data_IF_606959238580
#
_entry.id   IF_606959238580
#
_cell.length_a   1.000
_cell.length_b   1.000
_cell.length_c   1.000
_cell.angle_alpha   90.00
_cell.angle_beta   90.00
_cell.angle_gamma   90.00
#
_symmetry.space_group_name_H-M   'P 1'
#
loop_
_entity.id
_entity.type
_entity.pdbx_description
1 polymer ?
#
# COMPACT_ATOMS: atom_id res chain seq x y z
N UNK A 1 1.18 18.10 -7.69
CA UNK A 1 1.10 16.74 -8.28
C UNK A 1 0.56 17.32 -9.61
N UNK A 2 1.31 16.44 -10.99
CA UNK A 2 0.59 17.53 -12.36
C UNK A 2 0.13 16.65 -13.49
N UNK A 3 0.38 14.95 -13.17
CA UNK A 3 -0.22 13.96 -13.77
C UNK A 3 -1.33 13.76 -14.05
N UNK A 4 -2.23 13.88 -12.69
CA UNK A 4 -3.99 13.98 -13.30
C UNK A 4 -4.19 14.75 -13.50
N UNK A 5 -4.14 16.11 -14.58
CA UNK A 5 -4.58 17.28 -15.25
C UNK A 5 -5.44 18.04 -13.69
N UNK A 6 -5.65 17.66 -12.48
CA UNK A 6 -6.17 18.96 -11.50
C UNK A 6 -5.49 20.41 -12.01
N UNK A 7 -6.34 21.03 -11.82
CA UNK A 7 -6.20 22.73 -11.59
C UNK A 7 -5.47 23.26 -10.83
N UNK A 8 -5.45 22.83 -9.69
CA UNK A 8 -5.73 23.42 -8.17
C UNK A 8 -5.04 22.37 -7.53
N UNK A 9 -4.12 22.44 -6.65
CA UNK A 9 -3.14 21.22 -5.86
C UNK A 9 -4.54 21.27 -4.59
N UNK A 10 -5.62 21.96 -4.10
CA UNK A 10 -6.77 21.63 -3.36
C UNK A 10 -7.60 20.56 -3.95
N UNK A 11 -7.43 20.29 -5.30
CA UNK A 11 -8.38 19.14 -5.94
C UNK A 11 -7.80 18.01 -5.92
N UNK A 12 -6.58 17.69 -5.92
CA UNK A 12 -5.77 16.17 -5.75
C UNK A 12 -6.40 15.57 -4.44
N UNK A 13 -6.91 14.33 -5.02
CA UNK A 13 -8.26 13.66 -3.97
C UNK A 13 -6.47 12.97 -3.24
N UNK A 14 -7.08 12.69 -1.76
CA UNK A 14 -6.42 12.15 -0.95
C UNK A 14 -5.29 10.69 -0.92
N UNK A 15 -6.35 9.70 -2.11
CA UNK A 15 -5.90 8.94 -2.29
C UNK A 15 -6.49 8.62 -3.87
N UNK A 16 -5.32 7.85 -4.54
CA UNK A 16 -5.68 7.52 -5.90
C UNK A 16 -5.02 6.20 -6.20
N UNK A 17 -5.91 5.41 -6.58
CA UNK A 17 -5.76 4.27 -6.94
C UNK A 17 -5.70 4.14 -8.63
N UNK A 18 -4.99 2.85 -9.28
CA UNK A 18 -5.08 2.26 -10.13
C UNK A 18 -5.42 1.15 -10.67
N UNK A 19 -6.12 0.56 -11.50
CA UNK A 19 -5.69 -0.71 -11.81
C UNK A 19 -4.88 -1.12 -12.51
N UNK A 20 -4.32 -2.78 -11.97
CA UNK A 20 -3.05 -3.28 -12.04
C UNK A 20 -3.00 -3.39 -13.67
N UNK A 21 -1.86 -2.56 -14.97
CA UNK A 21 -2.18 -3.28 -16.00
C UNK A 21 -0.91 -2.52 -16.40
N UNK A 22 -0.08 -3.88 -17.24
CA UNK A 22 0.72 -3.50 -18.05
C UNK A 22 1.94 -2.03 -17.66
N UNK A 23 0.59 -0.89 -18.40
CA UNK A 23 1.16 0.39 -19.04
C UNK A 23 1.39 1.30 -17.49
N UNK A 24 0.36 0.93 -16.12
CA UNK A 24 0.55 1.74 -15.12
C UNK A 24 1.99 1.59 -14.22
N UNK A 25 2.70 2.11 -14.09
CA UNK A 25 4.01 2.28 -13.41
C UNK A 25 3.82 2.17 -11.57
N UNK A 26 2.23 2.84 -11.20
CA UNK A 26 2.58 2.57 -10.10
C UNK A 26 0.72 2.05 -9.38
N UNK A 27 0.69 1.43 -8.57
CA UNK A 27 -1.02 0.93 -8.31
C UNK A 27 -1.89 2.19 -7.24
N UNK A 28 -1.16 2.74 -6.29
CA UNK A 28 -1.69 3.54 -5.72
C UNK A 28 -0.23 4.81 -5.23
N UNK A 29 -1.33 6.32 -5.11
CA UNK A 29 -0.95 7.30 -4.16
C UNK A 29 -1.16 7.17 -3.21
N UNK A 30 -1.10 7.80 -1.72
CA UNK A 30 -1.96 8.42 -0.71
C UNK A 30 -1.07 9.67 -0.04
N UNK A 31 -1.62 10.11 0.59
CA UNK A 31 -1.46 11.03 1.48
C UNK A 31 -1.08 10.50 2.76
N UNK A 32 -0.28 11.31 3.41
CA UNK A 32 0.43 10.43 4.30
C UNK A 32 0.32 12.12 5.99
N UNK A 33 -0.41 11.60 6.79
CA UNK A 33 -0.26 12.99 7.77
C UNK A 33 0.88 12.41 8.66
N UNK A 34 1.64 13.13 9.65
CA UNK A 34 2.00 13.08 10.76
C UNK A 34 1.89 11.79 12.20
N UNK A 35 2.20 11.47 12.04
CA UNK A 35 2.05 10.18 13.16
C UNK A 35 1.81 11.18 14.43
N UNK A 36 2.89 12.05 14.80
CA UNK A 36 3.25 12.57 15.96
C UNK A 36 2.69 14.07 15.83
N UNK A 37 2.14 15.12 16.54
CA UNK A 37 1.67 16.70 16.41
C UNK A 37 0.89 16.81 15.58
N UNK A 38 -0.36 15.54 15.11
CA UNK A 38 -1.39 15.62 14.56
C UNK A 38 -2.05 16.79 14.28
N UNK A 39 -1.94 17.61 15.39
CA UNK A 39 -3.18 19.00 15.96
C UNK A 39 -2.54 20.20 15.29
N UNK A 40 -0.84 19.94 15.23
CA UNK A 40 -0.14 21.70 15.14
C UNK A 40 0.58 21.44 13.31
N UNK A 41 -0.13 20.20 12.74
CA UNK A 41 0.83 20.43 10.93
C UNK A 41 -0.10 20.24 10.35
N UNK A 42 -0.42 21.23 9.87
CA UNK A 42 -1.36 21.12 8.33
C UNK A 42 -0.86 20.13 7.41
N UNK A 43 -1.25 19.13 6.80
CA UNK A 43 -0.97 18.42 6.26
C UNK A 43 -0.76 18.60 4.21
N UNK A 44 -0.92 19.91 4.33
CA UNK A 44 -0.86 20.67 3.16
C UNK A 44 0.52 22.08 3.62
N UNK A 45 1.14 22.01 4.42
CA UNK A 45 2.39 22.53 4.70
C UNK A 45 3.48 21.61 4.39
N UNK A 46 3.53 20.37 4.41
CA UNK A 46 4.57 19.49 4.38
C UNK A 46 3.80 18.46 3.67
N UNK A 47 3.64 18.13 2.57
CA UNK A 47 2.72 17.17 1.98
C UNK A 47 3.37 15.90 1.42
N UNK A 48 3.74 14.69 2.52
CA UNK A 48 4.31 13.73 2.22
C UNK A 48 3.55 12.59 1.66
N UNK A 49 3.47 12.08 0.04
CA UNK A 49 2.69 11.29 -0.33
C UNK A 49 3.65 9.67 -0.34
N UNK A 50 2.66 8.75 0.00
CA UNK A 50 3.26 7.36 -0.21
C UNK A 50 2.99 6.93 -1.54
N UNK A 51 3.81 6.23 -2.52
CA UNK A 51 3.62 5.48 -3.74
C UNK A 51 3.57 4.20 -3.21
N UNK A 52 2.64 3.23 -4.17
CA UNK A 52 3.04 1.68 -4.08
C UNK A 52 3.21 1.48 -5.68
N UNK A 53 4.59 0.74 -6.08
CA UNK A 53 4.71 0.47 -6.96
C UNK A 53 5.08 -1.26 -7.41
N UNK A 54 5.41 -1.89 -8.77
CA UNK A 54 5.86 -3.15 -8.46
C UNK A 54 7.19 -2.79 -8.79
N UNK A 55 7.92 -1.51 -9.08
CA UNK A 55 9.32 -1.52 -9.12
C UNK A 55 9.50 -0.42 -8.72
N UNK A 56 11.02 0.16 -8.58
CA UNK A 56 11.67 1.27 -7.89
C UNK A 56 10.95 2.20 -9.33
N UNK A 57 10.70 3.12 -8.62
CA UNK A 57 10.14 4.40 -9.87
C UNK A 57 11.27 4.88 -10.27
N UNK A 58 11.61 5.45 -11.44
CA UNK A 58 12.52 6.24 -12.10
C UNK A 58 12.33 7.64 -11.94
N UNK A 59 13.30 8.36 -12.14
CA UNK A 59 13.42 10.45 -11.89
C UNK A 59 12.58 10.78 -12.74
N UNK A 60 12.27 10.14 -13.78
CA UNK A 60 11.31 10.39 -15.09
C UNK A 60 10.05 10.29 -14.60
N UNK A 61 9.75 8.95 -14.17
CA UNK A 61 8.23 8.70 -13.41
C UNK A 61 8.03 9.65 -12.11
N UNK A 62 9.07 9.87 -11.13
CA UNK A 62 8.30 10.45 -10.34
C UNK A 62 8.23 11.90 -10.77
N UNK A 63 9.05 12.73 -11.92
CA UNK A 63 9.33 13.98 -12.33
C UNK A 63 7.55 14.24 -12.76
N UNK A 64 6.94 13.04 -13.49
CA UNK A 64 5.79 13.26 -14.52
C UNK A 64 4.69 13.37 -12.69
N UNK A 65 4.54 12.06 -11.96
CA UNK A 65 3.69 12.21 -11.03
C UNK A 65 3.75 13.72 -9.90
N UNK A 66 5.10 14.43 -9.49
CA UNK A 66 5.34 15.01 -8.77
C UNK A 66 5.54 16.62 -9.18
N UNK A 67 5.24 17.71 -9.51
CA UNK A 67 6.30 18.90 -9.71
C UNK A 67 7.26 19.44 -8.92
N UNK A 68 7.50 19.22 -7.90
CA UNK A 68 8.86 18.99 -6.89
C UNK A 68 8.90 17.95 -6.22
N UNK A 69 9.87 17.49 -5.81
CA UNK A 69 10.35 15.90 -4.87
C UNK A 69 11.62 16.70 -4.08
N UNK A 70 11.20 17.14 -3.05
CA UNK A 70 12.33 17.30 -2.35
C UNK A 70 13.06 16.12 -1.65
N UNK A 71 12.63 14.97 -1.06
CA UNK A 71 13.23 14.01 -0.57
C UNK A 71 12.55 12.29 -1.09
N UNK A 72 13.28 11.49 -1.29
CA UNK A 72 12.73 9.76 -1.64
C UNK A 72 13.18 9.35 -1.21
N UNK A 73 12.16 8.19 -0.20
CA UNK A 73 12.74 7.04 0.52
C UNK A 73 11.82 5.93 0.04
N UNK A 74 12.77 5.02 -0.39
CA UNK A 74 12.31 3.49 -1.15
C UNK A 74 12.12 2.61 -0.15
N UNK A 75 11.23 1.69 0.36
CA UNK A 75 11.51 0.57 0.62
C UNK A 75 10.90 -0.75 0.00
N UNK A 76 11.61 -1.48 -0.23
CA UNK A 76 11.38 -2.78 -0.94
C UNK A 76 10.55 -3.85 0.15
N UNK A 77 9.28 -3.95 -0.20
CA UNK A 77 8.05 -5.12 0.50
C UNK A 77 8.14 -6.27 -0.76
N UNK A 78 7.67 -7.32 0.00
CA UNK A 78 7.15 -8.21 -0.62
C UNK A 78 5.65 -8.49 -0.55
N UNK A 79 4.95 -7.24 -1.27
CA UNK A 79 3.76 -7.69 -1.13
C UNK A 79 2.63 -7.49 -2.54
N UNK A 80 1.69 -7.75 -2.87
CA UNK A 80 1.07 -7.69 -4.16
C UNK A 80 1.14 -9.25 -4.66
N UNK A 81 0.82 -10.65 -4.06
CA UNK A 81 1.28 -11.65 -4.25
C UNK A 81 0.41 -11.71 -6.12
N UNK A 82 1.33 -12.17 -7.24
CA UNK A 82 0.52 -12.65 -8.78
C UNK A 82 0.40 -14.07 -7.95
N UNK A 83 -1.55 -14.08 -8.01
CA UNK A 83 -2.59 -15.16 -8.25
C UNK A 83 -2.64 -15.82 -9.60
N UNK A 84 -2.57 -17.26 -9.78
CA UNK A 84 -2.68 -18.07 -10.92
C UNK A 84 -3.58 -19.05 -10.48
N UNK A 85 -4.84 -18.97 -10.12
CA UNK A 85 -5.87 -19.81 -9.97
C UNK A 85 -6.21 -21.10 -11.14
N UNK A 86 -5.99 -22.20 -10.24
CA UNK A 86 -6.35 -22.62 -8.78
C UNK A 86 -4.88 -22.62 -8.25
N UNK A 87 -5.57 -21.70 -6.90
CA UNK A 87 -3.82 -21.83 -5.95
C UNK A 87 -3.81 -23.00 -5.07
N UNK A 88 -2.95 -23.87 -5.50
CA UNK A 88 -2.54 -24.79 -4.74
C UNK A 88 -1.80 -24.71 -3.65
N UNK A 89 -2.75 -25.13 -2.23
CA UNK A 89 -2.64 -25.18 -0.75
C UNK A 89 -2.12 -26.37 -0.57
N UNK A 90 -0.86 -25.93 0.45
CA UNK A 90 -0.31 -27.15 0.75
C UNK A 90 -0.99 -27.67 2.03
N UNK A 91 -0.96 -28.89 2.36
CA UNK A 91 -1.64 -29.53 3.56
C UNK A 91 -0.33 -29.62 4.89
N UNK A 92 -0.39 -28.90 5.93
CA UNK A 92 0.27 -29.18 7.09
C UNK A 92 -0.07 -29.76 8.22
N UNK A 93 0.36 -30.46 9.58
CA UNK A 93 -0.50 -30.80 10.54
C UNK A 93 0.41 -29.44 11.38
N UNK A 94 -0.46 -28.97 12.44
CA UNK A 94 -0.62 -28.31 13.76
C UNK A 94 0.08 -29.59 14.61
N UNK A 95 0.90 -29.38 15.63
CA UNK A 95 0.89 -29.97 16.74
C UNK A 95 0.20 -29.25 17.90
N UNK A 96 0.00 -30.32 19.38
CA UNK A 96 -0.69 -29.24 20.28
C UNK A 96 -0.73 -28.20 20.53
N UNK A 97 -1.67 -27.26 21.08
CA UNK A 97 -1.41 -25.78 21.26
C UNK A 97 -1.04 -24.56 20.14
N UNK A 98 -0.10 -25.50 19.03
CA UNK A 98 -0.33 -24.44 17.39
C UNK A 98 -1.47 -24.13 16.79
N UNK A 99 -1.16 -22.84 16.51
CA UNK A 99 -2.49 -22.27 15.80
C UNK A 99 -2.08 -21.85 14.26
N UNK A 100 -2.56 -21.53 13.12
CA UNK A 100 -2.98 -21.28 11.95
C UNK A 100 -3.38 -20.20 11.64
N UNK A 101 -2.78 -19.11 12.29
CA UNK A 101 -3.71 -17.47 12.38
C UNK A 101 -3.85 -16.96 11.02
N UNK A 102 -3.25 -17.60 9.98
CA UNK A 102 -3.17 -17.04 9.26
C UNK A 102 -3.59 -17.97 7.09
N UNK A 103 -4.60 -18.95 7.73
CA UNK A 103 -5.38 -19.55 6.47
C UNK A 103 -5.46 -18.81 5.38
N UNK A 104 -6.02 -17.95 5.85
CA UNK A 104 -7.14 -16.73 4.75
C UNK A 104 -5.94 -16.00 3.77
N UNK A 105 -4.69 -15.49 4.38
CA UNK A 105 -3.63 -14.73 3.86
C UNK A 105 -4.04 -15.25 2.04
N UNK A 106 -3.37 -16.02 1.68
CA UNK A 106 -3.34 -16.14 0.21
C UNK A 106 -4.83 -15.72 -0.20
N UNK A 107 -6.01 -15.32 0.10
CA UNK A 107 -7.32 -15.56 -0.29
C UNK A 107 -7.49 -13.74 0.11
N UNK A 108 -7.05 -13.84 1.06
CA UNK A 108 -7.12 -12.22 1.34
C UNK A 108 -6.41 -11.69 2.60
N UNK A 109 -5.11 -11.26 1.62
CA UNK A 109 -3.84 -10.46 2.99
C UNK A 109 -4.64 -9.02 3.39
N UNK A 110 -5.02 -8.72 4.61
CA UNK A 110 -5.59 -7.29 5.28
C UNK A 110 -5.14 -7.79 6.54
N UNK A 111 -4.80 -6.56 7.24
CA UNK A 111 -4.43 -6.15 8.82
C UNK A 111 -5.75 -7.17 9.70
N UNK A 112 -6.89 -6.56 8.98
CA UNK A 112 -8.48 -7.20 9.34
C UNK A 112 -8.43 -8.50 9.73
N UNK A 113 -7.84 -9.13 8.76
CA UNK A 113 -7.87 -10.42 8.83
C UNK A 113 -7.04 -11.35 9.57
N UNK A 114 -6.18 -10.91 9.54
CA UNK A 114 -4.69 -10.89 10.66
C UNK A 114 -5.51 -10.58 12.25
N UNK A 115 -6.36 -9.71 12.48
CA UNK A 115 -6.97 -9.18 13.81
C UNK A 115 -7.92 -10.41 14.15
N UNK A 116 -8.92 -10.41 13.26
CA UNK A 116 -10.29 -11.70 12.86
C UNK A 116 -9.48 -12.61 13.17
N UNK A 117 -8.38 -13.76 12.92
CA UNK A 117 -7.94 -14.48 13.08
C UNK A 117 -7.37 -15.09 14.58
N UNK A 118 -6.67 -13.84 15.10
CA UNK A 118 -6.18 -13.74 16.10
C UNK A 118 -7.26 -14.07 17.04
N UNK A 119 -8.35 -13.69 17.01
CA UNK A 119 -9.16 -13.18 17.78
C UNK A 119 -10.20 -14.95 18.04
N UNK A 120 -10.20 -15.63 16.65
CA UNK A 120 -10.21 -17.03 16.95
C UNK A 120 -9.93 -17.82 17.37
N UNK A 121 -8.30 -17.72 17.66
CA UNK A 121 -7.29 -18.41 18.23
C UNK A 121 -7.11 -18.34 19.31
N UNK A 122 -7.84 -17.56 20.05
CA UNK A 122 -7.99 -17.38 21.65
C UNK A 122 -8.67 -17.00 21.97
N UNK A 123 -10.20 -17.66 21.43
CA UNK A 123 -11.26 -17.76 22.05
C UNK A 123 -11.48 -19.65 22.45
#
# INVERSE_FOLDING_TARGET
MTHFGFLTEDDIPEVIGTTETPKNYFNSVGMQEPVENRSNTDPKELPIRKVFSRSDLSTSQLNELFSNVDEVKAVSWLAYPHYTPPEKFWSFVLDDGVFYVNAIEHSASAMEMSAVSAKNAAC
#
